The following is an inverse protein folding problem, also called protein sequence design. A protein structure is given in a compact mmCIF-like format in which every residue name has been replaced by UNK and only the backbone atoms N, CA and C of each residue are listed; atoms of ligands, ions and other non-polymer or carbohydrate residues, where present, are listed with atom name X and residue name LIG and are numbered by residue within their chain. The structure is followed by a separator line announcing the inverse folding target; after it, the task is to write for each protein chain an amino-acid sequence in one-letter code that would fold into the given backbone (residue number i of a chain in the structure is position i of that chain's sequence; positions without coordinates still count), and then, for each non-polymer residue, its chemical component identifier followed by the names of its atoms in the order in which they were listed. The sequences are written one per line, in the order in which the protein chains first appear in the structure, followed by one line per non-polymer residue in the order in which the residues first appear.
data_IF_393402562354
#
_entry.id   IF_393402562354
#
_cell.length_a   1.000
_cell.length_b   1.000
_cell.length_c   1.000
_cell.angle_alpha   90.00
_cell.angle_beta   90.00
_cell.angle_gamma   90.00
#
_symmetry.space_group_name_H-M   'P 1'
#
loop_
_entity.id
_entity.type
_entity.pdbx_description
1 polymer ?
#
# COMPACT_ATOMS: atom_id res chain seq x y z
N UNK A 1 13.81 -20.88 -5.47
CA UNK A 1 14.68 -20.24 -4.97
C UNK A 1 13.60 -18.97 -3.58
N UNK A 2 13.42 -19.20 -2.73
CA UNK A 2 12.73 -18.22 -2.14
C UNK A 2 12.74 -16.94 -1.84
N UNK A 3 11.65 -16.25 -2.11
CA UNK A 3 11.83 -14.83 -2.04
C UNK A 3 12.22 -14.70 -0.63
N UNK A 4 13.04 -13.69 -0.42
CA UNK A 4 13.60 -13.02 0.99
C UNK A 4 12.65 -11.52 1.29
N UNK A 5 11.10 -12.02 1.29
CA UNK A 5 10.20 -10.84 1.30
C UNK A 5 10.39 -9.63 2.74
N UNK A 6 11.29 -10.09 3.75
CA UNK A 6 11.82 -9.30 4.49
C UNK A 6 12.12 -8.29 3.36
N UNK A 7 13.91 -8.66 3.57
CA UNK A 7 14.80 -7.85 2.27
C UNK A 7 14.27 -7.00 1.70
N UNK A 8 13.30 -8.03 0.69
CA UNK A 8 12.33 -6.55 -0.64
C UNK A 8 11.73 -6.02 0.17
N UNK A 9 11.02 -6.09 1.06
CA UNK A 9 10.38 -5.00 1.60
C UNK A 9 10.90 -3.35 2.02
N UNK A 10 12.08 -3.80 3.15
CA UNK A 10 13.33 -2.99 3.56
C UNK A 10 13.34 -2.00 2.17
N UNK A 11 14.14 -2.91 1.60
CA UNK A 11 14.72 -2.24 -0.02
C UNK A 11 13.97 -1.87 -0.66
N UNK A 12 12.18 -2.13 -0.88
CA UNK A 12 11.51 -1.08 -1.95
C UNK A 12 11.41 0.62 -0.70
N UNK A 13 10.99 0.29 0.37
CA UNK A 13 10.33 1.51 1.06
C UNK A 13 11.75 2.19 1.30
N UNK A 14 12.79 1.59 1.52
CA UNK A 14 13.45 2.64 1.25
C UNK A 14 14.12 3.37 0.03
N UNK A 15 13.82 2.74 -0.93
CA UNK A 15 14.16 3.18 -2.58
C UNK A 15 12.82 4.26 -2.47
N UNK A 16 11.53 4.49 -2.34
CA UNK A 16 10.68 4.77 -2.67
C UNK A 16 10.20 6.04 -1.52
N UNK A 17 10.13 5.75 -0.17
CA UNK A 17 10.17 6.76 0.85
C UNK A 17 11.68 7.42 1.22
N UNK A 18 12.80 7.15 1.45
CA UNK A 18 14.16 7.26 1.92
C UNK A 18 13.76 7.56 2.98
N UNK A 19 14.35 8.58 3.68
CA UNK A 19 14.33 9.04 5.18
C UNK A 19 13.57 10.43 5.81
N UNK A 20 12.00 10.34 5.02
CA UNK A 20 10.97 10.99 5.03
C UNK A 20 9.60 10.33 5.91
N UNK A 21 9.89 9.15 6.42
CA UNK A 21 9.05 8.23 6.99
C UNK A 21 10.06 7.14 8.39
N UNK A 22 9.22 7.35 9.37
CA UNK A 22 9.47 6.07 10.47
C UNK A 22 8.91 4.93 9.87
N UNK A 23 9.86 3.63 10.09
CA UNK A 23 8.95 2.52 9.86
C UNK A 23 9.42 1.69 11.06
N UNK A 24 8.35 0.73 11.19
CA UNK A 24 8.01 -0.24 12.45
C UNK A 24 8.03 -1.29 11.84
N UNK A 25 9.20 -2.52 11.49
CA UNK A 25 8.69 -3.89 10.76
C UNK A 25 8.43 -4.63 11.62
N UNK A 26 7.69 -5.93 11.65
CA UNK A 26 6.95 -6.69 12.53
C UNK A 26 6.98 -8.27 11.49
N UNK A 27 7.15 -9.34 12.14
CA UNK A 27 6.57 -10.34 11.56
C UNK A 27 5.04 -10.50 11.77
N UNK A 28 4.27 -11.15 10.66
CA UNK A 28 2.93 -11.72 11.49
C UNK A 28 3.08 -13.31 10.89
N UNK A 29 3.12 -14.51 12.10
CA UNK A 29 3.11 -15.71 11.69
C UNK A 29 1.78 -16.77 11.71
N UNK A 30 0.58 -15.85 11.79
CA UNK A 30 -0.60 -16.43 11.06
C UNK A 30 -0.59 -16.12 9.08
N UNK A 31 0.09 -15.46 8.93
CA UNK A 31 -0.26 -15.22 7.08
C UNK A 31 1.17 -15.80 6.55
N UNK A 32 2.36 -15.83 7.87
CA UNK A 32 3.94 -16.12 7.17
C UNK A 32 4.28 -14.75 6.65
N UNK A 33 3.52 -13.90 6.56
CA UNK A 33 4.00 -12.36 5.92
C UNK A 33 5.35 -11.49 6.87
N UNK A 34 5.18 -10.20 6.41
CA UNK A 34 6.07 -9.48 7.04
C UNK A 34 5.25 -8.07 6.43
N UNK A 35 5.60 -7.34 7.63
CA UNK A 35 4.66 -6.17 8.13
C UNK A 35 5.62 -4.78 7.73
N UNK A 36 4.78 -3.47 7.53
CA UNK A 36 5.61 -2.43 7.77
C UNK A 36 4.17 -1.17 8.30
N UNK A 37 5.15 -0.78 9.15
CA UNK A 37 3.75 0.71 9.62
C UNK A 37 4.65 1.98 9.29
N UNK A 38 4.15 2.35 8.54
CA UNK A 38 4.82 3.58 8.12
C UNK A 38 4.28 4.77 9.07
N UNK A 39 5.06 5.72 9.47
CA UNK A 39 4.42 6.85 10.10
C UNK A 39 5.14 8.07 8.96
N UNK A 40 4.68 9.02 8.34
CA UNK A 40 5.23 10.33 8.41
C UNK A 40 5.75 11.20 9.39
N UNK A 41 7.05 12.14 8.86
CA UNK A 41 7.51 12.65 9.71
C UNK A 41 7.35 13.68 10.18
N UNK A 42 5.60 14.26 9.15
CA UNK A 42 5.72 15.85 8.87
C UNK A 42 4.05 16.24 10.34
N UNK A 43 4.44 17.60 10.23
CA UNK A 43 3.09 18.14 10.98
C UNK A 43 1.86 16.93 11.21
N UNK A 44 1.29 16.60 10.26
CA UNK A 44 -0.06 15.95 10.53
C UNK A 44 0.50 14.20 9.98
N UNK A 45 0.70 13.41 11.02
CA UNK A 45 1.48 12.47 10.86
C UNK A 45 0.42 11.61 9.85
N UNK A 46 1.03 10.70 8.83
CA UNK A 46 -0.15 9.99 8.38
C UNK A 46 0.34 8.33 8.45
N UNK A 47 -0.85 7.66 8.86
CA UNK A 47 -0.13 6.21 9.06
C UNK A 47 -0.55 5.30 7.65
N UNK A 48 0.68 4.71 7.48
CA UNK A 48 0.24 3.51 6.75
C UNK A 48 0.83 2.26 6.40
N UNK A 49 0.13 1.39 6.23
CA UNK A 49 0.59 -0.41 6.43
C UNK A 49 0.83 -0.85 5.41
N UNK A 50 1.88 -1.96 5.54
CA UNK A 50 2.26 -2.72 4.58
C UNK A 50 2.08 -4.23 4.82
N UNK A 51 1.69 -4.63 4.24
CA UNK A 51 2.17 -6.51 4.60
C UNK A 51 2.53 -7.31 2.73
N UNK A 52 3.58 -7.93 3.21
CA UNK A 52 4.10 -8.79 2.14
C UNK A 52 4.06 -10.06 2.73
N UNK A 53 3.55 -11.25 1.67
CA UNK A 53 3.66 -12.52 2.18
C UNK A 53 4.07 -13.73 0.94
N UNK A 54 4.23 -14.90 0.55
CA UNK A 54 4.90 -15.04 -0.19
C UNK A 54 3.30 -15.24 -1.90
N UNK A 55 2.59 -14.70 -1.48
CA UNK A 55 1.72 -15.19 -2.40
C UNK A 55 0.72 -13.62 -2.57
N UNK A 56 1.27 -12.60 -2.04
CA UNK A 56 0.21 -11.70 -2.03
C UNK A 56 0.98 -10.24 -1.05
N UNK A 57 0.99 -8.90 -1.71
CA UNK A 57 0.76 -7.55 -1.10
C UNK A 57 -0.33 -7.10 -0.73
N UNK A 58 -0.45 -6.24 0.54
CA UNK A 58 -1.41 -5.74 1.01
C UNK A 58 -0.61 -3.96 1.35
N UNK A 59 -1.64 -2.84 1.21
CA UNK A 59 -1.46 -1.75 1.63
C UNK A 59 -2.16 -1.42 1.91
N UNK A 60 -2.35 0.01 3.29
CA UNK A 60 -3.16 0.05 3.67
C UNK A 60 -3.27 1.76 4.00
N UNK A 61 -3.60 3.13 3.74
CA UNK A 61 -3.76 4.00 4.54
C UNK A 61 -4.79 4.05 5.62
N UNK A 62 -4.23 4.28 6.81
CA UNK A 62 -4.72 4.22 8.41
C UNK A 62 -5.83 5.10 8.69
N UNK A 63 -4.85 6.39 8.26
CA UNK A 63 -5.86 7.92 8.57
C UNK A 63 -6.75 8.03 7.90
N UNK A 64 -7.49 7.33 7.25
CA UNK A 64 -8.99 7.72 6.64
C UNK A 64 -9.89 6.75 7.03
N UNK A 65 -11.01 7.47 7.41
CA UNK A 65 -11.94 6.34 8.29
C UNK A 65 -13.53 5.86 7.02
N UNK A 66 -14.08 4.81 6.69
CA UNK A 66 -13.08 3.50 7.02
C UNK A 66 -11.75 3.60 6.49
N UNK A 67 -10.38 2.69 7.06
CA UNK A 67 -9.32 2.55 6.39
C UNK A 67 -9.60 1.78 4.91
N UNK A 68 -8.78 2.72 3.89
CA UNK A 68 -8.59 2.27 2.66
C UNK A 68 -7.36 1.16 2.42
N UNK A 69 -7.75 0.40 1.50
CA UNK A 69 -6.46 -0.69 1.28
C UNK A 69 -6.77 -1.24 0.08
N UNK A 70 -5.10 -1.83 -0.88
CA UNK A 70 -5.54 -2.62 -1.63
C UNK A 70 -4.60 -3.70 -1.06
N UNK A 71 -5.36 -5.24 -1.55
CA UNK A 71 -4.45 -6.73 -1.87
C UNK A 71 -4.14 -7.14 -3.18
N UNK A 72 -2.87 -6.99 -3.71
CA UNK A 72 -3.31 -7.83 -4.69
C UNK A 72 -2.39 -8.98 -4.70
N UNK A 73 -2.48 -9.99 -5.24
CA UNK A 73 -2.37 -11.19 -5.69
C UNK A 73 -1.60 -11.63 -6.30
N UNK A 74 -0.18 -12.43 -6.03
CA UNK A 74 0.96 -12.58 -7.16
C UNK A 74 1.53 -13.63 -7.05
N UNK A 75 1.02 -14.63 -7.86
CA UNK A 75 1.32 -16.24 -7.70
C UNK A 75 2.49 -16.24 -8.99
N UNK A 76 3.11 -15.20 -8.89
CA UNK A 76 4.12 -15.40 -9.58
C UNK A 76 5.59 -15.49 -8.31
N UNK A 77 6.33 -16.34 -8.79
CA UNK A 77 7.33 -16.76 -7.67
C UNK A 77 8.63 -16.12 -7.92
N UNK A 78 8.40 -15.53 -8.95
CA UNK A 78 10.29 -14.32 -9.22
C UNK A 78 10.22 -13.14 -8.48
N UNK A 79 11.36 -13.03 -7.92
CA UNK A 79 11.55 -12.10 -7.14
C UNK A 79 11.09 -10.53 -7.62
N UNK A 80 11.72 -10.53 -8.91
CA UNK A 80 12.00 -9.17 -9.56
C UNK A 80 10.22 -8.43 -9.92
N UNK A 81 9.73 -8.92 -10.82
CA UNK A 81 8.08 -8.73 -10.55
C UNK A 81 7.06 -8.65 -9.62
N UNK A 82 7.62 -9.38 -8.22
CA UNK A 82 7.01 -9.18 -7.02
C UNK A 82 7.69 -7.71 -6.34
N UNK A 83 8.73 -7.06 -6.82
CA UNK A 83 9.53 -5.94 -6.34
C UNK A 83 8.82 -5.40 -7.26
N UNK A 84 8.67 -5.46 -8.47
CA UNK A 84 8.39 -4.49 -8.89
C UNK A 84 6.95 -3.72 -8.62
N UNK A 85 6.19 -4.75 -8.55
CA UNK A 85 4.88 -4.78 -7.79
C UNK A 85 4.95 -4.04 -6.99
N UNK A 86 5.57 -4.28 -5.58
CA UNK A 86 5.08 -3.93 -4.23
C UNK A 86 5.96 -2.37 -4.46
N UNK A 87 7.12 -1.98 -5.51
CA UNK A 87 7.26 -0.64 -5.79
C UNK A 87 6.21 0.54 -6.42
N UNK A 88 5.47 -0.05 -7.33
CA UNK A 88 4.40 0.27 -7.76
C UNK A 88 3.15 0.84 -6.68
N UNK A 89 3.11 -0.37 -5.43
CA UNK A 89 1.93 0.00 -4.50
C UNK A 89 2.56 1.09 -3.42
N UNK A 90 4.20 1.21 -3.06
CA UNK A 90 4.61 1.93 -2.39
C UNK A 90 4.47 3.49 -3.05
N UNK A 91 5.02 3.86 -4.19
CA UNK A 91 4.55 4.89 -5.07
C UNK A 91 3.49 5.38 -4.40
N UNK A 92 1.95 4.72 -4.92
CA UNK A 92 0.73 5.08 -4.54
C UNK A 92 0.47 5.67 -3.54
N UNK A 93 1.44 4.84 -2.19
CA UNK A 93 1.23 5.44 -0.50
C UNK A 93 2.02 6.66 -0.56
N UNK A 94 3.25 6.69 -1.20
CA UNK A 94 3.92 8.10 -1.45
C UNK A 94 3.63 9.33 -1.75
N UNK A 95 2.49 9.08 -2.92
CA UNK A 95 1.91 10.32 -3.46
C UNK A 95 0.59 10.43 -2.44
N UNK A 96 -0.38 9.59 -1.86
CA UNK A 96 -0.93 9.80 -0.82
C UNK A 96 -0.38 10.91 0.17
N UNK A 97 0.77 10.51 0.93
CA UNK A 97 1.52 11.46 1.78
C UNK A 97 1.73 12.78 1.08
N UNK A 98 2.49 13.09 0.17
CA UNK A 98 2.60 13.96 -0.73
C UNK A 98 1.45 15.09 -1.01
N UNK A 99 0.53 14.31 -1.30
CA UNK A 99 -1.11 14.90 -1.36
C UNK A 99 -1.12 15.54 -3.00
N UNK A 100 -0.42 14.49 -3.61
CA UNK A 100 -0.51 14.12 -5.12
C UNK A 100 -1.84 13.29 -5.69
N UNK A 101 -2.83 12.82 -4.70
CA UNK A 101 -3.78 12.56 -4.97
C UNK A 101 -5.23 13.33 -4.49
N UNK A 102 -6.44 12.26 -4.64
CA UNK A 102 -7.70 13.11 -4.18
C UNK A 102 -8.37 11.80 -3.65
N UNK A 103 -9.18 12.10 -2.77
CA UNK A 103 -10.01 11.25 -1.78
C UNK A 103 -11.59 11.65 -2.57
N UNK A 104 -12.06 10.35 -2.91
CA UNK A 104 -13.11 10.39 -3.92
C UNK A 104 -14.25 9.79 -2.39
N UNK A 105 -15.39 10.02 -2.30
CA UNK A 105 -16.38 9.70 -1.69
C UNK A 105 -17.32 8.80 -2.56
N UNK A 106 -17.45 7.33 -2.50
CA UNK A 106 -18.64 6.48 -2.73
C UNK A 106 -19.64 5.88 -2.19
N UNK A 107 -20.80 5.75 -2.61
CA UNK A 107 -22.23 5.31 -2.16
C UNK A 107 -21.86 3.84 -2.30
N UNK A 108 -21.65 3.65 -0.64
CA UNK A 108 -21.65 2.00 -0.67
C UNK A 108 -23.33 1.06 -0.97
N UNK A 109 -23.13 0.29 -1.35
CA UNK A 109 -24.91 -0.42 -1.59
C UNK A 109 -25.33 -1.18 -0.22
N UNK A 110 -24.37 -1.48 0.53
CA UNK A 110 -24.76 -2.39 1.78
C UNK A 110 -24.93 -1.47 3.18
N UNK A 111 -24.16 -0.19 2.88
CA UNK A 111 -24.11 1.42 4.01
C UNK A 111 -24.49 2.38 3.48
N UNK A 112 -25.43 3.58 4.17
CA UNK A 112 -25.76 4.25 4.00
C UNK A 112 -24.80 5.49 4.08
N UNK A 113 -23.41 5.30 3.94
CA UNK A 113 -22.44 5.93 4.01
C UNK A 113 -21.68 6.25 3.23
N UNK A 114 -21.07 7.23 3.22
CA UNK A 114 -19.90 7.12 1.63
C UNK A 114 -18.72 6.96 2.19
N UNK A 115 -18.48 5.59 1.24
CA UNK A 115 -16.60 5.63 1.53
C UNK A 115 -15.48 6.17 0.95
N UNK A 116 -14.30 6.52 1.48
CA UNK A 116 -13.61 7.15 1.34
C UNK A 116 -13.14 6.38 0.02
N UNK A 117 -12.27 7.05 -1.06
CA UNK A 117 -11.17 5.79 -2.30
C UNK A 117 -10.66 7.17 -2.57
N UNK A 118 -8.77 6.62 -2.45
CA UNK A 118 -7.83 7.38 -2.99
C UNK A 118 -7.18 7.28 -4.41
N UNK A 119 -7.51 8.53 -5.02
CA UNK A 119 -7.42 8.44 -5.99
C UNK A 119 -6.00 8.73 -6.59
N UNK A 120 -5.59 7.81 -7.37
CA UNK A 120 -4.35 8.82 -7.96
C UNK A 120 -3.62 8.51 -9.39
N UNK A 121 -3.30 9.25 -10.04
CA UNK A 121 -2.34 9.28 -11.62
C UNK A 121 -1.02 9.09 -11.15
N UNK A 122 -0.37 7.86 -11.83
CA UNK A 122 0.93 7.49 -11.58
C UNK A 122 1.18 6.69 -12.82
N UNK A 123 2.04 6.81 -13.45
CA UNK A 123 3.18 6.39 -14.77
C UNK A 123 1.94 5.99 -15.54
N UNK A 124 1.30 7.53 -16.17
CA UNK A 124 0.04 6.94 -17.03
C UNK A 124 -0.72 6.67 -16.69
N UNK A 125 -1.12 6.04 -15.18
CA UNK A 125 -1.91 4.79 -15.17
C UNK A 125 -3.17 5.57 -13.81
N UNK A 126 -4.34 5.48 -13.78
CA UNK A 126 -4.88 5.63 -12.77
C UNK A 126 -5.46 4.54 -11.80
N UNK A 127 -4.83 4.69 -10.23
CA UNK A 127 -5.31 3.84 -9.67
C UNK A 127 -5.93 4.37 -8.33
N UNK A 128 -6.39 2.93 -7.96
CA UNK A 128 -7.68 3.53 -6.95
C UNK A 128 -7.68 2.61 -5.80
N UNK A 129 -7.48 3.04 -4.80
CA UNK A 129 -8.11 2.34 -3.12
C UNK A 129 -9.11 2.51 -2.83
N UNK A 130 -9.09 1.42 -2.22
CA UNK A 130 -11.03 1.59 -1.26
C UNK A 130 -10.83 0.23 -0.18
N UNK A 131 -11.73 0.44 0.43
CA UNK A 131 -12.23 -0.71 1.49
C UNK A 131 -12.77 -2.26 0.95
N UNK A 132 -13.08 -2.42 -0.13
CA UNK A 132 -13.33 -3.33 -0.52
C UNK A 132 -13.02 -3.55 -1.89
N UNK A 133 -12.88 -2.81 -2.91
CA UNK A 133 -12.46 -2.81 -4.54
C UNK A 133 -11.15 -1.75 -4.63
N UNK A 134 -9.99 -2.40 -5.26
CA UNK A 134 -8.87 -1.72 -5.33
C UNK A 134 -9.26 -2.22 -7.41
N UNK A 135 -8.38 -0.86 -7.59
CA UNK A 135 -8.13 -1.23 -9.16
C UNK A 135 -6.71 -0.58 -9.18
N UNK A 136 -6.13 -1.47 -10.07
CA UNK A 136 -5.01 -1.10 -11.16
C UNK A 136 -5.33 -0.66 -12.32
N UNK A 137 -4.31 -0.02 -12.74
CA UNK A 137 -3.96 0.55 -14.69
C UNK A 137 -4.05 -0.83 -15.28
N UNK A 138 -4.35 -0.98 -16.15
CA UNK A 138 -3.99 -2.24 -17.27
C UNK A 138 -3.45 -1.38 -18.55
#
# INVERSE_FOLDING_TARGET
MSIDADRMLRRVLAEVFGDNIEVEYSYDPKSMGHRALLTSVDDKPTQLGFHVTHDWCSVWILDLEPDVSMTDFDYDYEEEPKAANLRALARVLHAYVNGEGRIEYRPTLIRRRLQPHFVVEIDGGVWSLGHHFSRRPV
#
